data_IF_399877712970
#
_entry.id   IF_399877712970
#
_cell.length_a   1.000
_cell.length_b   1.000
_cell.length_c   1.000
_cell.angle_alpha   90.00
_cell.angle_beta   90.00
_cell.angle_gamma   90.00
#
_symmetry.space_group_name_H-M   'P 1'
#
loop_
_entity.id
_entity.type
_entity.pdbx_description
1 polymer ?
#
# COMPACT_ATOMS: atom_id res chain seq x y z
N UNK A 1 1.12 24.82 -24.72
CA UNK A 1 2.32 25.63 -25.05
C UNK A 1 3.19 24.85 -26.18
N UNK A 2 3.35 24.71 -27.32
CA UNK A 2 4.46 23.94 -27.79
C UNK A 2 6.14 24.29 -27.58
N UNK A 3 6.69 23.44 -27.55
CA UNK A 3 8.07 23.97 -27.19
C UNK A 3 8.42 24.29 -28.93
N UNK A 4 9.19 25.01 -29.44
CA UNK A 4 9.93 25.34 -30.67
C UNK A 4 11.44 25.63 -30.59
N UNK A 5 11.79 25.31 -32.09
CA UNK A 5 13.03 25.47 -31.89
C UNK A 5 13.55 26.50 -33.84
N UNK A 6 13.99 27.13 -33.87
CA UNK A 6 14.39 27.73 -35.07
C UNK A 6 15.70 27.35 -35.87
N UNK A 7 16.10 26.65 -36.52
CA UNK A 7 16.67 26.10 -37.37
C UNK A 7 16.73 26.67 -39.06
N UNK A 8 17.93 27.40 -39.69
CA UNK A 8 18.56 28.27 -40.01
C UNK A 8 16.74 29.18 -40.67
N UNK A 9 16.29 30.07 -39.59
CA UNK A 9 15.27 30.85 -39.77
C UNK A 9 13.97 30.64 -40.19
N UNK A 10 14.04 29.63 -40.34
CA UNK A 10 12.88 28.45 -40.03
C UNK A 10 12.01 28.15 -38.64
N UNK A 11 10.81 28.13 -38.61
CA UNK A 11 10.33 27.99 -36.79
C UNK A 11 9.57 26.31 -37.29
N UNK A 12 10.63 25.54 -36.25
CA UNK A 12 9.80 24.23 -36.29
C UNK A 12 9.15 24.01 -34.58
N UNK A 13 8.07 22.94 -34.80
CA UNK A 13 7.69 22.73 -33.34
C UNK A 13 8.60 21.53 -33.09
N UNK A 14 8.62 21.43 -31.51
CA UNK A 14 9.60 20.33 -30.95
C UNK A 14 8.74 19.37 -30.39
N UNK A 15 8.55 17.88 -30.92
CA UNK A 15 7.27 17.00 -30.40
C UNK A 15 8.04 16.03 -29.65
N UNK A 16 9.23 15.79 -29.61
CA UNK A 16 10.20 15.45 -28.65
C UNK A 16 11.32 15.58 -28.50
N UNK A 17 12.72 14.80 -27.70
CA UNK A 17 14.02 14.95 -28.30
C UNK A 17 14.65 13.99 -26.96
N UNK A 18 15.77 13.94 -27.09
CA UNK A 18 17.08 12.72 -25.98
C UNK A 18 17.78 14.05 -25.43
N UNK A 19 18.53 13.74 -24.84
CA UNK A 19 19.43 13.84 -23.75
C UNK A 19 20.84 13.76 -24.43
N UNK A 20 21.57 14.93 -25.28
CA UNK A 20 22.95 14.50 -25.49
C UNK A 20 23.85 15.51 -24.33
N UNK A 21 24.85 14.08 -23.62
CA UNK A 21 25.86 14.19 -22.99
C UNK A 21 27.59 13.96 -24.10
N UNK A 22 28.16 15.20 -24.21
CA UNK A 22 29.41 14.80 -24.63
C UNK A 22 29.45 14.89 -26.34
N UNK A 23 28.22 14.79 -27.00
CA UNK A 23 28.15 14.45 -28.02
C UNK A 23 27.19 13.00 -28.71
N UNK A 24 27.33 13.06 -27.26
CA UNK A 24 26.81 10.84 -27.05
C UNK A 24 25.57 11.45 -27.21
N UNK A 25 23.80 10.43 -27.36
CA UNK A 25 22.67 10.65 -27.40
C UNK A 25 22.18 9.28 -26.23
N UNK A 26 21.59 10.07 -25.01
CA UNK A 26 20.86 9.13 -24.45
C UNK A 26 19.19 9.50 -24.31
N UNK A 27 18.68 8.39 -23.88
CA UNK A 27 17.07 7.76 -23.66
C UNK A 27 17.10 8.20 -22.01
N UNK A 28 16.15 9.18 -22.19
CA UNK A 28 15.62 9.20 -20.55
C UNK A 28 14.27 7.72 -19.71
N UNK A 29 15.53 7.25 -19.03
CA UNK A 29 14.35 6.15 -18.57
C UNK A 29 13.60 6.21 -17.23
N UNK A 30 14.05 6.79 -16.67
CA UNK A 30 13.70 7.47 -15.42
C UNK A 30 13.93 8.83 -14.91
N UNK A 31 13.12 9.50 -13.45
CA UNK A 31 13.72 10.32 -13.24
C UNK A 31 14.55 10.08 -11.68
N UNK A 32 15.65 11.23 -11.95
CA UNK A 32 16.71 11.17 -10.82
C UNK A 32 16.90 12.39 -10.24
N UNK A 33 17.55 12.38 -8.91
CA UNK A 33 18.33 13.38 -8.46
C UNK A 33 18.99 13.58 -7.94
N UNK A 34 19.82 14.50 -7.32
CA UNK A 34 20.84 14.56 -6.86
C UNK A 34 20.67 15.13 -5.59
N UNK A 35 20.88 14.20 -4.70
CA UNK A 35 21.08 14.96 -2.93
C UNK A 35 22.04 14.94 -2.23
N UNK A 36 23.03 15.66 -1.99
CA UNK A 36 24.59 16.22 -1.74
C UNK A 36 25.55 15.47 -2.70
N UNK A 37 24.98 15.48 -4.23
CA UNK A 37 25.87 14.47 -4.80
C UNK A 37 25.95 13.23 -5.04
N UNK A 38 25.00 12.71 -4.58
CA UNK A 38 24.59 11.05 -4.57
C UNK A 38 23.55 11.04 -5.43
N UNK A 39 23.34 10.50 -6.41
CA UNK A 39 22.11 10.24 -7.23
C UNK A 39 20.74 9.62 -6.85
N UNK A 40 19.82 9.87 -6.79
CA UNK A 40 18.92 8.84 -6.26
C UNK A 40 17.73 9.18 -7.39
N UNK A 41 17.26 7.68 -7.35
CA UNK A 41 15.95 7.48 -8.12
C UNK A 41 14.78 7.94 -7.62
N UNK A 42 14.01 8.49 -8.74
CA UNK A 42 12.94 9.04 -8.04
C UNK A 42 11.69 8.95 -8.91
N UNK A 43 11.22 7.35 -7.90
CA UNK A 43 10.26 6.75 -7.83
C UNK A 43 8.85 7.06 -7.48
N UNK A 44 7.95 6.97 -8.54
CA UNK A 44 6.71 6.90 -8.16
C UNK A 44 5.85 6.20 -7.22
N UNK A 45 5.71 6.41 -5.95
CA UNK A 45 4.86 5.54 -5.19
C UNK A 45 3.75 5.39 -5.87
N UNK A 46 3.16 3.69 -5.79
CA UNK A 46 2.10 3.42 -6.05
C UNK A 46 1.29 3.41 -5.48
N UNK A 47 -0.57 3.38 -5.96
CA UNK A 47 -1.69 3.27 -5.23
C UNK A 47 -1.27 2.13 -4.08
N UNK A 48 -1.95 2.12 -3.12
CA UNK A 48 -2.00 0.99 -2.69
C UNK A 48 -3.90 1.07 -2.36
N UNK A 49 -3.58 -0.56 -2.60
CA UNK A 49 -5.47 -1.32 -3.10
C UNK A 49 -5.25 -2.43 -1.66
N UNK A 50 -6.55 -2.04 -1.33
CA UNK A 50 -6.98 -2.78 0.12
C UNK A 50 -8.25 -3.67 0.12
N UNK A 51 -8.43 -4.45 -0.36
CA UNK A 51 -9.40 -5.84 -0.52
C UNK A 51 -10.04 -6.16 0.94
N UNK A 52 -10.45 -5.82 1.70
CA UNK A 52 -11.53 -6.47 2.86
C UNK A 52 -12.56 -7.33 2.62
N UNK A 53 -12.54 -8.73 2.57
CA UNK A 53 -13.07 -9.75 2.86
C UNK A 53 -13.62 -10.37 3.94
N UNK A 54 -14.68 -11.37 4.04
CA UNK A 54 -15.38 -11.75 4.94
C UNK A 54 -16.23 -10.55 6.06
N UNK A 55 -16.83 -10.97 7.25
CA UNK A 55 -17.63 -10.31 8.23
C UNK A 55 -16.64 -10.05 9.56
N UNK A 56 -16.58 -8.94 10.48
CA UNK A 56 -16.22 -8.82 11.26
C UNK A 56 -16.54 -8.87 12.65
N UNK A 57 -16.98 -7.73 13.93
CA UNK A 57 -17.74 -8.11 14.73
C UNK A 57 -16.98 -6.68 15.84
N UNK A 58 -18.01 -5.71 15.31
CA UNK A 58 -17.75 -3.90 15.88
C UNK A 58 -16.74 -3.55 17.20
N UNK A 59 -17.28 -4.98 17.87
CA UNK A 59 -16.30 -4.17 18.89
C UNK A 59 -15.06 -5.61 19.32
N UNK A 60 -14.95 -6.71 18.53
CA UNK A 60 -14.25 -7.82 18.88
C UNK A 60 -13.53 -7.97 17.52
N UNK A 61 -13.79 -7.89 16.74
CA UNK A 61 -12.60 -7.78 15.10
C UNK A 61 -12.96 -7.31 14.27
N UNK A 62 -11.59 -6.37 13.95
CA UNK A 62 -11.81 -5.62 12.62
C UNK A 62 -10.58 -4.72 12.33
N UNK A 63 -10.67 -4.25 11.16
CA UNK A 63 -9.62 -3.40 10.52
C UNK A 63 -9.82 -2.27 10.75
N UNK A 64 -8.36 -1.10 10.81
CA UNK A 64 -8.33 0.46 10.95
C UNK A 64 -7.86 0.47 9.18
N UNK A 65 -8.03 1.22 8.85
CA UNK A 65 -7.14 2.10 8.09
C UNK A 65 -6.89 3.32 7.88
N UNK A 66 -6.12 3.63 8.54
CA UNK A 66 -5.63 5.48 8.88
C UNK A 66 -7.15 5.96 9.47
N UNK A 67 -7.48 5.43 10.81
CA UNK A 67 -8.20 5.68 12.19
C UNK A 67 -9.58 4.95 11.61
N UNK A 68 -9.98 4.89 10.34
CA UNK A 68 -11.15 4.69 9.87
C UNK A 68 -11.25 2.98 9.74
N UNK A 69 -12.25 2.74 10.65
CA UNK A 69 -12.19 0.79 11.15
C UNK A 69 -13.30 0.78 10.26
N UNK A 70 -13.20 -1.13 9.68
CA UNK A 70 -14.03 -1.92 8.95
C UNK A 70 -14.50 -2.99 9.84
N UNK A 71 -15.44 -3.22 9.52
CA UNK A 71 -15.73 -4.37 9.92
C UNK A 71 -16.71 -5.90 9.02
N UNK A 72 -17.03 -4.99 7.72
CA UNK A 72 -17.59 -5.52 6.74
C UNK A 72 -16.63 -5.77 4.98
N UNK A 73 -16.82 -6.00 4.59
CA UNK A 73 -16.10 -6.34 3.16
C UNK A 73 -16.08 -5.26 2.76
N UNK A 74 -14.88 -4.43 2.24
CA UNK A 74 -14.63 -3.79 0.92
C UNK A 74 -13.84 -3.54 0.45
N UNK A 75 -13.24 -2.70 -0.86
CA UNK A 75 -12.63 -2.59 -1.52
C UNK A 75 -12.20 -1.04 -1.45
N UNK A 76 -10.97 -0.61 -1.12
CA UNK A 76 -10.76 0.80 -1.15
C UNK A 76 -9.50 0.98 -1.83
N UNK A 77 -8.93 2.54 -2.28
CA UNK A 77 -8.23 2.44 -2.98
C UNK A 77 -7.32 4.08 -2.47
N UNK A 78 -6.10 3.77 -2.34
CA UNK A 78 -5.42 5.17 -1.48
C UNK A 78 -4.53 5.51 -2.40
N UNK A 79 -4.70 7.28 -3.12
CA UNK A 79 -3.70 7.92 -3.83
C UNK A 79 -2.09 7.68 -3.68
N UNK A 80 -1.23 7.54 -5.07
CA UNK A 80 -0.04 6.76 -5.02
C UNK A 80 0.92 8.11 -4.00
N UNK A 81 1.35 7.48 -2.96
CA UNK A 81 2.38 7.87 -2.00
C UNK A 81 1.29 8.49 -0.78
N UNK A 82 0.23 8.36 -0.97
CA UNK A 82 -0.62 8.24 0.46
C UNK A 82 -0.23 7.64 1.83
N UNK A 83 0.19 7.84 2.58
CA UNK A 83 0.50 7.22 3.25
C UNK A 83 -0.21 6.44 4.31
N UNK A 84 -0.35 4.73 4.00
CA UNK A 84 -1.76 4.18 4.53
C UNK A 84 -0.88 2.76 5.79
N UNK A 85 -1.83 2.93 7.11
CA UNK A 85 -1.28 2.49 7.98
C UNK A 85 -2.76 1.32 8.29
N UNK A 86 -2.18 0.21 8.21
CA UNK A 86 -3.54 -0.45 8.69
C UNK A 86 -3.08 -1.20 9.90
N UNK A 87 -4.11 -0.74 10.92
CA UNK A 87 -4.22 -1.68 11.97
C UNK A 87 -5.32 -3.04 12.17
N UNK A 88 -4.70 -3.70 12.89
CA UNK A 88 -5.76 -5.37 12.89
C UNK A 88 -5.82 -5.59 14.34
N UNK A 89 -7.18 -5.95 14.83
CA UNK A 89 -7.46 -5.42 16.13
C UNK A 89 -8.33 -7.00 16.67
N UNK A 90 -7.97 -7.79 17.23
CA UNK A 90 -8.51 -8.69 17.45
C UNK A 90 -8.98 -8.77 19.16
N UNK A 91 -9.95 -9.23 19.88
CA UNK A 91 -10.29 -9.76 21.33
C UNK A 91 -11.33 -10.72 21.30
N UNK A 92 -11.01 -11.68 22.15
CA UNK A 92 -11.59 -12.65 23.06
C UNK A 92 -11.71 -12.55 24.57
N UNK A 93 -12.56 -12.72 25.11
CA UNK A 93 -12.90 -12.92 26.59
C UNK A 93 -13.44 -14.39 26.98
N UNK A 94 -13.47 -15.40 25.66
CA UNK A 94 -13.70 -17.03 25.89
C UNK A 94 -12.70 -17.48 26.03
N UNK A 95 -12.77 -18.54 27.21
CA UNK A 95 -12.02 -19.98 27.07
C UNK A 95 -12.59 -20.67 25.35
N UNK A 96 -13.84 -20.79 25.10
CA UNK A 96 -13.78 -21.34 24.02
C UNK A 96 -13.80 -20.69 22.40
N UNK A 97 -13.11 -19.72 22.87
CA UNK A 97 -12.74 -18.81 21.50
C UNK A 97 -11.19 -18.42 21.10
N UNK A 98 -10.98 -19.13 20.15
CA UNK A 98 -9.53 -18.80 19.68
C UNK A 98 -9.70 -17.67 19.01
N UNK A 99 -8.67 -16.91 18.56
CA UNK A 99 -8.26 -15.53 18.28
C UNK A 99 -6.72 -15.71 17.71
N UNK A 100 -6.96 -15.38 15.91
CA UNK A 100 -5.72 -15.54 15.61
C UNK A 100 -5.38 -14.32 14.48
N UNK A 101 -4.04 -14.24 14.44
CA UNK A 101 -3.25 -13.09 12.88
C UNK A 101 -2.77 -13.78 12.63
N UNK A 102 -2.79 -13.50 11.15
CA UNK A 102 -1.71 -14.32 10.13
C UNK A 102 -1.29 -13.06 9.45
N UNK A 103 0.01 -12.86 8.75
CA UNK A 103 0.62 -12.38 8.00
C UNK A 103 1.37 -13.01 6.99
N UNK A 104 0.93 -12.90 5.63
CA UNK A 104 1.48 -13.94 4.64
C UNK A 104 1.58 -15.62 5.09
N UNK A 105 0.21 -15.87 5.61
CA UNK A 105 0.11 -17.33 6.08
C UNK A 105 1.00 -17.96 6.97
N UNK A 106 1.66 -16.63 7.70
CA UNK A 106 2.41 -17.76 9.11
C UNK A 106 1.92 -16.42 10.26
N UNK A 107 1.66 -17.16 11.40
CA UNK A 107 0.82 -17.11 12.69
C UNK A 107 1.63 -15.90 13.08
N UNK A 108 1.11 -15.01 12.97
CA UNK A 108 1.80 -13.70 14.10
C UNK A 108 1.55 -13.44 15.13
N UNK A 109 0.60 -13.83 15.71
CA UNK A 109 -0.09 -14.27 17.46
C UNK A 109 -1.28 -14.73 17.56
N UNK A 110 -1.71 -15.80 18.65
CA UNK A 110 -2.78 -16.65 18.76
C UNK A 110 -3.14 -16.30 19.90
N UNK A 111 -4.07 -17.13 20.50
CA UNK A 111 -4.65 -16.76 21.69
C UNK A 111 -5.58 -17.43 22.09
N UNK A 112 -6.43 -17.22 23.27
CA UNK A 112 -7.53 -17.87 23.68
C UNK A 112 -7.87 -16.39 24.94
N UNK A 113 -9.07 -15.45 25.53
CA UNK A 113 -9.08 -14.72 26.22
C UNK A 113 -8.16 -13.14 26.40
N UNK A 114 -7.85 -13.03 25.32
CA UNK A 114 -6.53 -12.43 25.19
C UNK A 114 -6.96 -10.97 24.15
N UNK A 115 -6.30 -10.14 24.09
CA UNK A 115 -6.96 -8.92 22.96
C UNK A 115 -5.12 -8.79 22.25
N UNK A 116 -5.46 -9.22 20.88
CA UNK A 116 -4.28 -9.00 20.15
C UNK A 116 -4.45 -7.73 18.63
N UNK A 117 -3.43 -6.77 19.29
CA UNK A 117 -3.18 -5.71 18.09
C UNK A 117 -2.32 -5.45 17.51
N UNK A 118 -1.95 -4.92 16.36
CA UNK A 118 -0.79 -5.06 15.25
C UNK A 118 -1.03 -4.23 14.49
N UNK A 119 0.13 -3.11 14.49
CA UNK A 119 0.38 -2.11 12.81
C UNK A 119 0.92 -2.59 12.44
N UNK A 120 0.81 -2.43 10.76
CA UNK A 120 1.55 -2.15 9.36
C UNK A 120 1.14 -1.03 8.67
N UNK A 121 2.76 -0.63 8.28
CA UNK A 121 2.64 0.48 7.16
C UNK A 121 2.60 -0.29 5.64
N UNK A 122 1.86 0.20 4.95
CA UNK A 122 1.27 -0.36 4.05
C UNK A 122 1.28 0.20 2.40
N UNK A 123 2.31 1.09 2.87
CA UNK A 123 1.99 2.28 2.16
C UNK A 123 2.69 2.30 0.30
N UNK A 124 1.53 2.39 -0.57
CA UNK A 124 2.30 1.25 -1.71
C UNK A 124 2.25 0.02 -2.37
N UNK A 125 1.66 -0.66 -1.75
CA UNK A 125 1.13 -2.07 -1.42
C UNK A 125 0.11 -2.50 -1.91
N UNK A 126 -0.30 -3.71 -2.24
CA UNK A 126 -1.52 -4.23 -2.72
C UNK A 126 -1.71 -5.20 -1.25
N UNK A 127 -3.18 -5.06 -0.51
CA UNK A 127 -3.19 -6.01 0.14
C UNK A 127 -4.47 -6.41 -0.06
N UNK A 128 -4.46 -7.71 0.63
CA UNK A 128 -5.98 -8.31 0.75
C UNK A 128 -5.47 -8.91 2.61
N UNK A 129 -7.18 -8.05 2.78
CA UNK A 129 -7.35 -8.92 4.57
C UNK A 129 -8.45 -9.54 4.42
N UNK A 130 -8.74 -10.84 5.02
CA UNK A 130 -10.16 -11.44 5.32
C UNK A 130 -10.14 -11.41 6.50
N UNK A 131 -11.50 -11.12 7.00
CA UNK A 131 -11.87 -11.14 8.54
C UNK A 131 -12.71 -12.18 8.85
N UNK A 132 -12.78 -13.23 9.60
CA UNK A 132 -13.49 -14.77 9.84
C UNK A 132 -14.24 -14.39 11.26
N UNK A 133 -14.93 -14.47 11.19
CA UNK A 133 -15.91 -14.82 12.43
C UNK A 133 -16.98 -15.98 12.75
N UNK A 134 -16.31 -17.13 13.36
CA UNK A 134 -17.06 -18.60 13.44
C UNK A 134 -17.80 -18.38 14.94
N UNK A 135 -18.81 -19.40 15.39
CA UNK A 135 -19.03 -19.58 16.76
C UNK A 135 -17.31 -19.65 17.96
N UNK A 136 -16.90 -20.60 17.51
CA UNK A 136 -15.43 -20.34 18.04
C UNK A 136 -14.25 -20.04 17.63
N UNK A 137 -14.32 -19.41 16.82
CA UNK A 137 -12.70 -18.75 15.79
C UNK A 137 -12.81 -16.93 15.26
N UNK A 138 -12.28 -16.30 15.57
CA UNK A 138 -12.13 -15.08 15.34
C UNK A 138 -10.47 -14.89 14.27
N UNK A 139 -10.24 -14.76 13.17
CA UNK A 139 -8.92 -13.95 12.49
C UNK A 139 -8.83 -13.18 11.62
N UNK A 140 -7.92 -13.05 11.91
CA UNK A 140 -7.69 -11.48 10.97
C UNK A 140 -6.31 -12.63 9.68
N UNK A 141 -6.66 -12.68 8.61
CA UNK A 141 -5.39 -12.63 7.49
C UNK A 141 -5.21 -11.81 6.38
N UNK A 142 -3.88 -11.38 6.57
CA UNK A 142 -3.49 -9.90 6.04
C UNK A 142 -2.48 -10.44 5.22
N UNK A 143 -2.27 -10.06 3.35
CA UNK A 143 -1.42 -11.51 2.84
C UNK A 143 -1.61 -9.85 1.78
N UNK A 144 0.20 -9.69 1.24
CA UNK A 144 0.42 -8.67 0.15
C UNK A 144 0.21 -9.58 -1.14
N UNK A 145 0.07 -8.54 -1.58
CA UNK A 145 -0.27 -9.43 -3.51
C UNK A 145 1.03 -8.97 -4.26
#
# INVERSE_FOLDING_TARGET
MAHGTKVNGSSYGITGGKCLVGGAEYSIKKGRTLVNGTGYDIGFLKETNVEITGEGSSLLIYVALNDQKYYDPASLVFDAGQPVTLFCYLESNSYSRIITLYYNGEIVDTGNRKRIQKEYDITGKNISVKLTKSTNIFEIEVTEL
#
